data_IF_994846767519
#
_entry.id   IF_994846767519
#
_cell.length_a   1.000
_cell.length_b   1.000
_cell.length_c   1.000
_cell.angle_alpha   90.00
_cell.angle_beta   90.00
_cell.angle_gamma   90.00
#
_symmetry.space_group_name_H-M   'P 1'
#
loop_
_entity.id
_entity.type
_entity.pdbx_description
1 polymer ?
#
# COMPACT_ATOMS: atom_id res chain seq x y z
N UNK A 1 -3.31 2.60 -12.04
CA UNK A 1 -2.49 3.53 -10.81
C UNK A 1 -3.91 3.38 -10.05
N UNK A 2 -3.71 3.14 -8.53
CA UNK A 2 -4.81 3.19 -7.96
C UNK A 2 -4.49 4.17 -6.62
N UNK A 3 -5.82 5.00 -6.05
CA UNK A 3 -5.54 5.61 -5.06
C UNK A 3 -6.68 5.56 -4.24
N UNK A 4 -6.07 5.63 -2.57
CA UNK A 4 -6.93 5.19 -1.48
C UNK A 4 -7.83 7.17 -1.24
N UNK A 5 -8.49 7.15 -0.22
CA UNK A 5 -9.29 7.67 0.25
C UNK A 5 -8.76 8.40 1.68
N UNK A 6 -7.81 9.14 2.07
CA UNK A 6 -6.69 9.30 3.46
C UNK A 6 -7.12 10.69 4.12
N UNK A 7 -8.28 11.07 3.44
CA UNK A 7 -8.87 12.17 4.24
C UNK A 7 -9.54 11.83 5.36
N UNK A 8 -10.38 10.63 4.78
CA UNK A 8 -11.29 9.54 5.71
C UNK A 8 -10.38 8.57 6.20
N UNK A 9 -9.45 8.08 5.85
CA UNK A 9 -9.27 6.96 6.52
C UNK A 9 -7.37 6.51 6.24
N UNK A 10 -7.14 7.79 6.66
CA UNK A 10 -5.65 7.66 7.44
C UNK A 10 -5.27 6.60 8.15
N UNK A 11 -5.70 6.56 9.12
CA UNK A 11 -5.77 6.26 10.11
C UNK A 11 -6.13 4.73 10.45
N UNK A 12 -6.30 3.92 9.18
CA UNK A 12 -6.70 2.67 9.07
C UNK A 12 -6.10 2.35 7.36
N UNK A 13 -5.24 3.21 6.85
CA UNK A 13 -4.95 2.66 5.62
C UNK A 13 -5.86 2.20 4.38
N UNK A 14 -6.67 2.98 4.44
CA UNK A 14 -7.99 2.71 3.63
C UNK A 14 -8.96 2.06 4.06
N UNK A 15 -10.35 1.76 3.76
CA UNK A 15 -11.35 1.53 3.62
C UNK A 15 -11.26 0.40 4.83
N UNK A 16 -12.02 0.65 6.64
CA UNK A 16 -11.37 -0.41 7.10
C UNK A 16 -12.45 -1.82 7.24
N UNK A 17 -13.44 -1.62 5.77
CA UNK A 17 -14.57 -2.89 6.18
C UNK A 17 -13.58 -3.76 4.29
N UNK A 18 -13.09 -3.39 3.84
CA UNK A 18 -11.96 -3.67 2.95
C UNK A 18 -12.00 -5.35 3.12
N UNK A 19 -12.42 -6.30 2.04
CA UNK A 19 -11.96 -7.38 1.92
C UNK A 19 -10.75 -7.66 1.27
N UNK A 20 -9.85 -8.42 1.11
CA UNK A 20 -8.70 -8.95 0.29
C UNK A 20 -9.28 -10.27 0.05
N UNK A 21 -8.61 -10.79 -1.88
CA UNK A 21 -8.51 -12.21 -1.93
C UNK A 21 -7.54 -12.91 -1.26
N UNK A 22 -6.15 -12.35 -0.92
CA UNK A 22 -5.37 -12.55 -0.03
C UNK A 22 -5.28 -13.01 0.77
N UNK A 23 -5.40 -13.83 1.88
CA UNK A 23 -5.91 -14.42 3.07
C UNK A 23 -4.84 -13.91 3.69
N UNK A 24 -3.39 -13.58 3.59
CA UNK A 24 -2.28 -12.90 4.71
C UNK A 24 -2.46 -10.94 4.80
N UNK A 25 -2.95 -10.88 3.89
CA UNK A 25 -3.29 -9.47 3.64
C UNK A 25 -4.89 -9.27 4.43
N UNK A 26 -5.67 -10.27 4.28
CA UNK A 26 -7.47 -10.68 5.08
C UNK A 26 -6.60 -10.50 6.25
N UNK A 27 -5.87 -10.98 7.38
CA UNK A 27 -5.71 -10.94 8.58
C UNK A 27 -4.97 -9.95 9.11
N UNK A 28 -4.45 -8.79 8.14
CA UNK A 28 -4.37 -7.47 8.72
C UNK A 28 -5.21 -6.78 9.62
N UNK A 29 -5.04 -6.36 10.28
CA UNK A 29 -5.78 -5.68 11.52
C UNK A 29 -6.31 -3.84 11.12
N UNK A 30 -5.19 -3.57 10.37
CA UNK A 30 -4.95 -2.42 9.57
C UNK A 30 -4.10 -2.12 8.28
N UNK A 31 -4.87 -1.60 6.99
CA UNK A 31 -4.09 -1.03 5.93
C UNK A 31 -4.17 -2.53 4.94
N UNK A 32 -5.12 -3.26 4.67
CA UNK A 32 -5.98 -4.59 3.83
C UNK A 32 -6.18 -3.36 2.98
N UNK A 33 -6.69 -2.51 2.33
CA UNK A 33 -6.65 -1.85 0.81
C UNK A 33 -5.82 -1.52 0.20
N UNK A 34 -4.82 -0.83 1.28
CA UNK A 34 -3.78 -0.75 0.20
C UNK A 34 -2.54 -0.94 0.26
N UNK A 35 -2.84 -2.16 1.10
CA UNK A 35 -1.29 -3.44 0.96
C UNK A 35 -1.86 -4.37 -0.68
N UNK A 36 -3.41 -4.69 -0.63
CA UNK A 36 -4.23 -5.44 -1.31
C UNK A 36 -3.61 -4.87 -2.93
N UNK A 37 -4.23 -3.49 -3.18
CA UNK A 37 -4.24 -2.29 -4.00
C UNK A 37 -2.10 -2.95 -4.58
N UNK A 38 -1.22 -2.15 -3.40
CA UNK A 38 0.14 -2.30 -4.48
C UNK A 38 0.57 -3.84 -4.76
N UNK A 39 -0.08 -4.76 -4.28
CA UNK A 39 0.52 -6.48 -4.42
C UNK A 39 -0.66 -6.97 -5.87
N UNK A 40 -1.35 -6.02 -5.88
CA UNK A 40 -2.26 -6.46 -6.86
C UNK A 40 -1.85 -6.86 -8.23
N UNK A 41 -1.80 -8.27 -8.72
CA UNK A 41 -1.79 -8.38 -10.17
C UNK A 41 -3.05 -8.77 -11.27
N UNK A 42 -2.82 -7.88 -12.10
CA UNK A 42 -4.07 -7.51 -12.57
C UNK A 42 -4.44 -8.92 -13.62
N UNK A 43 -5.49 -9.02 -14.20
CA UNK A 43 -5.52 -10.12 -15.37
C UNK A 43 -4.40 -11.07 -16.03
N UNK A 44 -4.20 -9.93 -16.14
CA UNK A 44 -3.12 -10.11 -17.50
C UNK A 44 -1.61 -10.69 -17.05
N UNK A 45 -2.12 -10.84 -15.38
CA UNK A 45 -0.44 -11.28 -14.33
C UNK A 45 0.35 -9.95 -14.34
N UNK A 46 0.16 -9.16 -15.17
CA UNK A 46 1.17 -8.05 -14.81
C UNK A 46 0.88 -7.01 -13.34
N UNK A 47 1.77 -7.52 -12.74
CA UNK A 47 1.49 -5.61 -11.55
C UNK A 47 1.02 -4.57 -11.79
N UNK A 48 0.06 -4.09 -10.80
CA UNK A 48 0.12 -2.26 -11.05
C UNK A 48 0.89 -1.29 -11.12
N UNK A 49 0.56 -0.61 -11.85
CA UNK A 49 1.71 0.55 -12.10
C UNK A 49 2.07 0.93 -10.86
N UNK A 50 1.17 1.46 -9.69
CA UNK A 50 1.73 2.02 -8.96
C UNK A 50 0.65 2.10 -8.04
N UNK A 51 0.49 2.51 -6.25
CA UNK A 51 -0.37 3.29 -5.45
C UNK A 51 -0.06 4.79 -5.11
N UNK A 52 -1.51 5.69 -4.53
CA UNK A 52 -0.96 6.76 -4.00
C UNK A 52 -2.35 6.82 -3.03
N UNK A 53 -1.98 7.81 -2.40
CA UNK A 53 -3.09 8.28 -1.37
C UNK A 53 -3.39 9.61 -1.45
N UNK A 54 -5.00 9.87 -1.15
CA UNK A 54 -5.00 11.78 -1.68
C UNK A 54 -5.09 12.08 0.14
N UNK A 55 -4.67 13.44 0.23
CA UNK A 55 -4.12 13.69 1.29
C UNK A 55 -3.15 13.23 1.84
N UNK A 56 -2.03 12.57 1.29
CA UNK A 56 -1.09 11.88 1.93
C UNK A 56 -0.31 12.04 3.07
N UNK A 57 -0.08 13.40 3.23
CA UNK A 57 0.62 14.06 4.77
C UNK A 57 -0.73 13.61 5.74
N UNK A 58 -1.56 13.17 5.54
CA UNK A 58 -2.48 12.56 7.13
C UNK A 58 -2.29 11.23 7.52
N UNK A 59 -0.81 10.68 6.17
CA UNK A 59 -0.56 9.02 6.95
C UNK A 59 0.30 9.59 8.17
N UNK A 60 0.47 9.71 9.18
CA UNK A 60 0.63 10.38 10.47
C UNK A 60 1.00 8.88 11.60
N UNK A 61 -0.15 8.15 11.17
CA UNK A 61 -0.47 7.06 12.39
C UNK A 61 0.29 6.10 12.70
N UNK A 62 1.44 6.12 13.62
CA UNK A 62 2.49 4.99 13.91
C UNK A 62 3.54 5.21 13.03
N UNK A 63 3.86 6.52 12.38
CA UNK A 63 5.12 6.89 11.43
C UNK A 63 4.85 7.98 10.93
N UNK A 64 5.82 8.88 10.12
CA UNK A 64 5.81 9.44 8.65
C UNK A 64 5.71 8.39 7.91
N UNK A 65 4.49 8.35 7.08
CA UNK A 65 3.89 7.51 6.31
C UNK A 65 3.95 6.30 6.01
N UNK A 66 3.79 6.03 7.13
CA UNK A 66 3.55 4.92 7.79
C UNK A 66 2.92 3.61 6.80
N UNK A 67 1.75 3.68 6.55
CA UNK A 67 1.25 3.04 5.58
C UNK A 67 1.72 3.24 3.89
N UNK A 68 1.49 3.76 3.27
CA UNK A 68 2.64 4.19 2.14
C UNK A 68 3.72 3.71 1.95
N UNK A 69 4.30 3.84 2.88
CA UNK A 69 6.12 3.07 2.57
C UNK A 69 6.19 1.53 2.77
N UNK A 70 5.04 1.07 3.82
CA UNK A 70 4.97 -0.54 3.87
C UNK A 70 4.33 -1.15 2.67
N UNK A 71 3.20 -0.49 2.47
CA UNK A 71 2.77 -0.68 0.95
C UNK A 71 3.56 -0.83 -0.38
N UNK A 72 4.61 0.39 -0.64
CA UNK A 72 5.59 0.26 -1.38
C UNK A 72 6.68 -0.65 -1.46
N UNK A 73 7.57 -1.08 -0.21
CA UNK A 73 8.03 -1.86 -0.09
C UNK A 73 7.51 -3.29 -0.32
N UNK A 74 6.40 -3.63 -0.03
CA UNK A 74 5.58 -5.27 0.36
C UNK A 74 5.15 -5.19 -1.84
N UNK A 75 4.49 -4.24 -2.68
CA UNK A 75 4.53 -3.69 -4.17
C UNK A 75 6.25 -4.34 -4.72
N UNK A 76 7.12 -3.62 -4.23
CA UNK A 76 8.07 -3.58 -4.78
C UNK A 76 9.63 -4.28 -4.57
N UNK A 77 9.51 -5.00 -3.43
CA UNK A 77 10.81 -5.78 -2.64
C UNK A 77 11.82 -6.26 -3.30
N UNK A 78 12.62 -4.82 -3.14
CA UNK A 78 14.50 -4.65 -3.88
C UNK A 78 15.00 -6.10 -3.68
N UNK A 79 15.76 -6.34 -4.89
CA UNK A 79 16.62 -7.35 -4.76
C UNK A 79 17.75 -6.65 -3.66
N UNK A 80 18.64 -7.58 -2.99
CA UNK A 80 19.93 -6.68 -2.13
C UNK A 80 21.02 -5.96 -3.05
N UNK A 81 20.92 -6.16 -4.59
CA UNK A 81 21.78 -5.93 -5.14
C UNK A 81 21.54 -4.87 -6.12
N UNK A 82 19.78 -4.08 -5.89
CA UNK A 82 19.76 -3.06 -6.60
C UNK A 82 19.23 -2.01 -5.79
N UNK A 83 20.04 -1.38 -4.78
CA UNK A 83 20.52 -0.28 -3.75
C UNK A 83 21.06 0.56 -4.83
N UNK A 84 20.73 1.04 -5.52
CA UNK A 84 21.22 2.46 -6.13
C UNK A 84 21.03 3.39 -5.42
N UNK A 85 22.56 4.34 -4.99
CA UNK A 85 22.14 5.21 -4.11
C UNK A 85 21.16 6.55 -5.04
N UNK A 86 20.63 6.86 -4.36
CA UNK A 86 19.40 8.47 -5.06
C UNK A 86 20.96 9.46 -5.30
N UNK A 87 20.82 9.89 -6.40
CA UNK A 87 22.13 10.71 -6.72
C UNK A 87 20.98 12.22 -6.14
#
# INVERSE_FOLDING_TARGET
FLTLEFQKYSKTGGFPRYTSSNPEIQKLDAGRQIMDYATMLMPNGKRIAGIGTYHMELDTEGGSYRFLRQALNAGNRVSETQKADFQ
#
